data_IF_771283157482
#
_entry.id   IF_771283157482
#
_cell.length_a   1.000
_cell.length_b   1.000
_cell.length_c   1.000
_cell.angle_alpha   90.00
_cell.angle_beta   90.00
_cell.angle_gamma   90.00
#
_symmetry.space_group_name_H-M   'P 1'
#
loop_
_entity.id
_entity.type
_entity.pdbx_description
1 polymer ?
#
# COMPACT_ATOMS: atom_id res chain seq x y z
N UNK A 1 9.55 17.15 -57.52
CA UNK A 1 9.06 18.26 -56.32
C UNK A 1 9.01 17.05 -55.40
N UNK A 2 9.60 16.13 -54.70
CA UNK A 2 9.42 14.64 -53.50
C UNK A 2 10.56 14.60 -52.80
N UNK A 3 11.71 15.17 -53.30
CA UNK A 3 13.26 14.37 -52.60
C UNK A 3 13.32 15.74 -52.02
N UNK A 4 12.91 16.95 -51.77
CA UNK A 4 13.35 17.82 -51.29
C UNK A 4 12.67 17.94 -50.02
N UNK A 5 11.69 17.20 -49.12
CA UNK A 5 11.17 17.70 -47.86
C UNK A 5 11.32 16.10 -46.94
N UNK A 6 12.44 15.35 -47.25
CA UNK A 6 12.62 14.42 -46.05
C UNK A 6 14.47 14.65 -45.42
N UNK A 7 14.25 14.82 -44.51
CA UNK A 7 15.54 15.14 -43.72
C UNK A 7 15.76 14.13 -42.43
N UNK A 8 16.43 13.45 -42.53
CA UNK A 8 16.89 12.40 -41.63
C UNK A 8 17.50 12.95 -40.37
N UNK A 9 16.36 12.38 -39.18
CA UNK A 9 16.57 13.07 -37.54
C UNK A 9 17.13 11.96 -36.86
N UNK A 10 17.93 12.15 -36.39
CA UNK A 10 19.11 11.62 -35.45
C UNK A 10 18.63 11.41 -33.96
N UNK A 11 18.85 10.36 -33.72
CA UNK A 11 17.78 10.04 -31.88
C UNK A 11 17.63 11.13 -31.21
N UNK A 12 18.99 12.50 -30.94
CA UNK A 12 18.98 13.05 -30.40
C UNK A 12 17.89 14.55 -30.40
N UNK A 13 17.23 14.48 -32.13
CA UNK A 13 16.21 15.26 -31.89
C UNK A 13 15.10 14.26 -32.42
N UNK A 14 14.62 13.34 -32.54
CA UNK A 14 13.77 12.47 -31.86
C UNK A 14 13.34 12.16 -30.48
N UNK A 15 14.58 11.55 -29.64
CA UNK A 15 14.31 12.18 -27.99
C UNK A 15 13.76 13.29 -27.92
N UNK A 16 14.11 14.21 -28.26
CA UNK A 16 13.88 15.71 -27.58
C UNK A 16 12.23 16.23 -27.93
N UNK A 17 11.92 15.03 -28.79
CA UNK A 17 10.43 15.12 -29.08
C UNK A 17 9.26 14.67 -28.16
N UNK A 18 9.65 14.14 -26.70
CA UNK A 18 9.27 12.95 -26.10
C UNK A 18 9.80 14.19 -25.11
N UNK A 19 9.22 14.79 -24.71
CA UNK A 19 9.29 15.36 -23.25
C UNK A 19 9.65 15.24 -21.89
N UNK A 20 9.06 13.99 -21.74
CA UNK A 20 9.17 13.48 -20.68
C UNK A 20 9.43 12.03 -21.10
N UNK A 21 10.39 11.24 -20.33
CA UNK A 21 11.35 9.92 -20.46
C UNK A 21 11.23 9.62 -19.15
N UNK A 22 10.98 9.93 -18.29
CA UNK A 22 10.75 9.49 -16.87
C UNK A 22 9.50 8.14 -16.36
N UNK A 23 9.84 7.15 -16.55
CA UNK A 23 9.51 5.59 -15.71
C UNK A 23 8.91 5.70 -14.81
N UNK A 24 7.63 6.35 -14.64
CA UNK A 24 6.74 6.62 -13.48
C UNK A 24 5.94 5.68 -12.55
N UNK A 25 5.94 4.97 -11.64
CA UNK A 25 4.89 4.48 -11.03
C UNK A 25 3.82 4.82 -10.95
N UNK A 26 3.09 4.96 -11.79
CA UNK A 26 1.35 6.35 -11.79
C UNK A 26 0.49 5.18 -12.04
N UNK A 27 -0.07 4.33 -11.55
CA UNK A 27 -1.67 3.78 -11.45
C UNK A 27 -2.42 4.57 -10.49
N UNK A 28 -2.80 5.54 -11.29
CA UNK A 28 -3.87 6.47 -10.72
C UNK A 28 -5.60 5.91 -10.91
N UNK A 29 -6.10 5.05 -10.17
CA UNK A 29 -7.48 5.16 -10.28
C UNK A 29 -7.99 5.33 -8.51
N UNK A 30 -9.25 5.57 -8.51
CA UNK A 30 -9.73 5.27 -7.25
C UNK A 30 -9.77 4.60 -6.24
N UNK A 31 -9.19 3.28 -6.44
CA UNK A 31 -9.28 2.61 -5.12
C UNK A 31 -7.22 2.00 -5.50
N UNK A 32 -6.53 3.43 -5.72
CA UNK A 32 -5.12 3.25 -5.99
C UNK A 32 -4.34 3.67 -4.31
N UNK A 33 -3.19 3.04 -3.74
CA UNK A 33 -2.60 3.64 -2.67
C UNK A 33 -1.82 4.64 -3.43
N UNK A 34 -1.67 5.56 -2.53
CA UNK A 34 -0.81 6.76 -2.69
C UNK A 34 0.48 6.39 -2.36
N UNK A 35 1.54 6.27 -2.43
CA UNK A 35 2.79 5.48 -1.77
C UNK A 35 3.74 6.53 -1.26
N UNK A 36 3.86 7.58 -2.01
CA UNK A 36 4.43 8.84 -1.67
C UNK A 36 4.43 9.54 -2.75
N UNK A 37 5.97 10.81 -3.19
CA UNK A 37 6.16 11.39 -4.42
C UNK A 37 7.34 10.92 -4.62
N UNK A 38 7.80 10.90 -6.28
CA UNK A 38 9.26 10.52 -6.47
C UNK A 38 9.92 11.88 -6.09
N UNK A 39 10.98 11.59 -5.64
CA UNK A 39 11.90 12.77 -5.28
C UNK A 39 12.60 13.41 -6.40
N UNK A 40 12.89 12.91 -7.54
CA UNK A 40 13.69 13.63 -9.11
C UNK A 40 12.36 14.63 -9.44
N UNK A 41 11.05 14.05 -10.03
CA UNK A 41 10.33 15.05 -10.49
C UNK A 41 9.20 15.51 -9.83
N UNK A 42 9.01 15.08 -8.53
CA UNK A 42 7.65 15.67 -7.69
C UNK A 42 6.53 14.90 -8.20
N UNK A 43 6.27 13.82 -8.96
CA UNK A 43 5.23 13.10 -9.39
C UNK A 43 4.98 12.45 -8.48
N UNK A 44 3.45 12.19 -8.38
CA UNK A 44 2.69 11.25 -7.38
C UNK A 44 3.40 9.68 -7.75
N UNK A 45 3.37 8.84 -6.81
CA UNK A 45 3.67 7.30 -6.72
C UNK A 45 2.26 6.40 -6.46
N UNK A 46 1.75 5.83 -7.25
CA UNK A 46 0.57 5.79 -6.97
C UNK A 46 0.85 4.01 -7.36
N UNK A 47 -0.02 2.94 -6.62
CA UNK A 47 -0.08 1.94 -7.02
C UNK A 47 -1.82 1.23 -6.81
N UNK A 48 -2.21 0.15 -7.99
CA UNK A 48 -3.38 -0.23 -7.32
C UNK A 48 -3.10 -1.85 -7.33
N UNK A 49 -2.82 -1.98 -6.09
CA UNK A 49 -2.66 -3.52 -5.29
C UNK A 49 -3.91 -4.10 -5.72
N UNK A 50 -5.05 -3.88 -6.39
CA UNK A 50 -5.63 -5.13 -6.53
C UNK A 50 -5.66 -5.28 -8.25
N UNK A 51 -5.08 -4.61 -8.95
CA UNK A 51 -4.59 -4.98 -10.46
C UNK A 51 -3.67 -5.70 -10.10
N UNK A 52 -4.05 -7.13 -10.69
CA UNK A 52 -3.62 -8.46 -11.21
C UNK A 52 -2.70 -8.44 -12.60
N UNK A 53 -2.73 -7.38 -13.27
CA UNK A 53 -1.81 -7.73 -14.29
C UNK A 53 -0.42 -6.86 -13.80
N UNK A 54 -0.36 -6.14 -13.24
CA UNK A 54 0.51 -5.59 -12.36
C UNK A 54 1.21 -5.87 -10.95
N UNK A 55 0.34 -6.53 -10.00
CA UNK A 55 1.03 -6.70 -8.91
C UNK A 55 0.13 -8.55 -8.75
N UNK A 56 1.23 -9.15 -8.51
CA UNK A 56 0.94 -10.58 -8.45
C UNK A 56 -0.16 -10.93 -7.31
N UNK A 57 0.18 -10.20 -6.32
CA UNK A 57 -0.71 -10.17 -4.80
C UNK A 57 -0.71 -9.09 -4.24
N UNK A 58 -1.57 -9.06 -3.33
CA UNK A 58 -1.87 -7.30 -2.12
C UNK A 58 -0.45 -7.37 -1.04
N UNK A 59 -0.10 -8.08 -0.92
CA UNK A 59 1.18 -8.49 0.30
C UNK A 59 1.89 -7.44 -0.14
N UNK A 60 2.38 -6.52 0.76
CA UNK A 60 3.57 -5.48 0.89
C UNK A 60 5.11 -5.84 2.05
N UNK A 61 5.78 -5.20 1.84
CA UNK A 61 6.92 -5.38 3.01
C UNK A 61 7.23 -4.47 3.26
N UNK A 62 7.42 -3.68 4.66
CA UNK A 62 7.89 -2.39 4.83
C UNK A 62 9.28 -2.84 5.38
N UNK A 63 10.31 -2.57 5.30
CA UNK A 63 11.91 -2.41 5.79
C UNK A 63 12.20 -1.11 6.37
N UNK A 64 12.83 -0.96 7.02
CA UNK A 64 13.86 0.18 7.35
C UNK A 64 14.21 0.00 8.70
N UNK A 65 15.09 0.82 9.29
CA UNK A 65 15.68 1.43 10.85
C UNK A 65 15.15 1.82 11.32
N UNK A 66 15.34 1.45 12.95
CA UNK A 66 14.54 2.15 14.17
C UNK A 66 14.57 4.03 13.18
N UNK A 67 13.50 4.86 13.79
CA UNK A 67 13.38 6.15 13.40
C UNK A 67 13.12 6.87 12.19
N UNK A 68 13.04 5.94 10.79
CA UNK A 68 12.91 6.05 9.72
C UNK A 68 11.27 6.56 8.88
N UNK A 69 10.75 6.08 10.17
CA UNK A 69 9.21 6.47 9.66
C UNK A 69 8.37 5.18 9.56
N UNK A 70 8.84 4.15 9.73
CA UNK A 70 7.71 2.68 9.43
C UNK A 70 6.60 3.34 9.95
N UNK A 71 6.45 3.35 11.20
CA UNK A 71 5.60 3.88 12.17
C UNK A 71 4.46 4.85 11.38
N UNK A 72 4.84 5.63 11.30
CA UNK A 72 4.62 6.34 10.68
C UNK A 72 3.16 6.23 9.40
N UNK A 73 4.29 5.74 8.22
CA UNK A 73 3.78 5.07 7.31
C UNK A 73 2.61 3.90 7.38
N UNK A 74 2.73 3.18 8.53
CA UNK A 74 1.85 2.25 8.75
C UNK A 74 0.34 2.71 9.15
N UNK A 75 0.78 3.83 10.04
CA UNK A 75 -0.88 4.54 10.54
C UNK A 75 -1.11 5.25 9.39
N UNK A 76 -0.99 5.68 8.17
CA UNK A 76 -1.02 6.22 7.04
C UNK A 76 -2.05 5.51 6.45
N UNK A 77 -1.40 3.93 6.00
CA UNK A 77 -2.60 2.91 5.65
C UNK A 77 -3.58 2.55 6.19
N UNK A 78 -3.06 2.30 7.70
CA UNK A 78 -4.33 1.98 8.47
C UNK A 78 -5.31 2.77 8.59
N UNK A 79 -4.74 4.22 8.51
CA UNK A 79 -6.16 5.43 8.05
C UNK A 79 -7.04 4.84 7.00
N UNK A 80 -6.07 5.19 6.01
CA UNK A 80 -6.66 5.15 4.24
C UNK A 80 -7.38 3.67 4.37
N UNK A 81 -6.65 2.49 4.58
CA UNK A 81 -8.14 1.07 4.69
C UNK A 81 -9.03 1.00 5.60
N UNK A 82 -9.04 2.08 6.87
CA UNK A 82 -10.07 1.88 7.63
C UNK A 82 -11.12 3.44 6.89
N UNK A 83 -11.21 4.20 6.04
CA UNK A 83 -11.77 4.77 5.72
C UNK A 83 -12.14 3.90 4.40
N UNK A 84 -11.81 3.32 3.93
CA UNK A 84 -12.42 2.67 2.72
C UNK A 84 -13.02 1.23 3.55
N UNK A 85 -13.41 0.78 4.61
CA UNK A 85 -14.29 -0.01 5.31
C UNK A 85 -13.54 -1.30 4.94
N UNK A 86 -12.08 -1.25 5.07
CA UNK A 86 -11.37 -2.44 4.69
C UNK A 86 -11.42 -3.07 6.51
N UNK A 87 -11.38 -4.94 6.66
CA UNK A 87 -11.24 -5.34 7.77
C UNK A 87 -9.68 -4.68 8.20
N UNK A 88 -9.19 -3.88 9.26
CA UNK A 88 -8.02 -4.30 9.72
C UNK A 88 -8.09 -5.47 10.65
N UNK A 89 -7.26 -5.88 10.72
CA UNK A 89 -6.23 -6.97 12.12
C UNK A 89 -4.43 -6.24 11.85
N UNK A 90 -4.24 -6.42 13.42
CA UNK A 90 -2.91 -5.53 13.38
C UNK A 90 -2.08 -6.31 14.52
N UNK A 91 -1.05 -7.43 13.98
CA UNK A 91 -0.47 -7.63 15.00
C UNK A 91 0.95 -6.83 15.75
N UNK A 92 0.42 -6.00 17.24
CA UNK A 92 1.36 -5.35 17.44
C UNK A 92 2.38 -5.34 18.82
N UNK A 93 3.50 -6.16 18.85
CA UNK A 93 4.83 -6.43 19.71
C UNK A 93 5.07 -5.27 20.60
N UNK A 94 4.92 -4.19 19.80
CA UNK A 94 5.99 -2.90 20.29
C UNK A 94 4.64 -1.60 20.62
N UNK A 95 3.45 -2.03 20.74
CA UNK A 95 2.15 -1.08 21.34
C UNK A 95 2.29 0.04 20.60
N UNK A 96 2.38 0.18 19.53
CA UNK A 96 2.42 1.22 18.49
C UNK A 96 1.14 2.06 18.26
N UNK A 97 -0.05 0.89 18.34
CA UNK A 97 -0.91 1.32 17.20
C UNK A 97 -2.64 1.59 18.04
N UNK A 98 -2.08 1.01 19.41
CA UNK A 98 -2.93 0.93 20.25
C UNK A 98 -3.97 2.70 20.20
N UNK A 99 -3.51 3.53 20.43
CA UNK A 99 -3.95 4.72 20.08
C UNK A 99 -4.90 4.55 18.73
N UNK A 100 -4.48 4.43 17.49
CA UNK A 100 -5.50 5.09 16.42
C UNK A 100 -6.22 3.95 16.19
N UNK A 101 -6.38 2.53 17.02
CA UNK A 101 -7.32 1.39 16.92
C UNK A 101 -8.24 1.93 17.68
N UNK A 102 -7.97 2.38 18.80
CA UNK A 102 -9.17 3.23 19.75
C UNK A 102 -10.05 4.57 19.30
N UNK A 103 -8.68 5.22 18.65
CA UNK A 103 -9.39 5.87 17.65
C UNK A 103 -10.39 5.96 16.98
N UNK A 104 -10.20 4.81 16.29
CA UNK A 104 -11.11 4.35 14.79
C UNK A 104 -12.24 3.22 15.39
N UNK A 105 -12.10 3.66 16.79
CA UNK A 105 -13.49 2.67 17.67
C UNK A 105 -12.92 1.10 17.44
N UNK A 106 -12.02 0.40 16.93
CA UNK A 106 -11.34 -0.89 16.78
C UNK A 106 -11.50 -1.59 18.50
N UNK A 107 -11.22 -2.92 18.49
CA UNK A 107 -10.82 -3.39 19.80
C UNK A 107 -9.22 -3.99 20.10
N UNK A 108 -8.70 -3.43 21.11
CA UNK A 108 -7.17 -4.01 21.08
C UNK A 108 -7.47 -4.63 22.12
N UNK A 109 -6.85 -5.90 21.95
CA UNK A 109 -7.00 -7.45 22.28
C UNK A 109 -5.36 -7.48 23.13
N UNK A 110 -4.98 -7.50 24.58
CA UNK A 110 -3.70 -7.52 25.10
C UNK A 110 -3.83 -9.23 25.12
N UNK A 111 -2.83 -9.61 24.66
CA UNK A 111 -2.36 -11.03 24.72
C UNK A 111 -1.09 -11.63 25.89
N UNK A 112 -1.52 -11.49 27.22
CA UNK A 112 -0.52 -11.21 28.06
C UNK A 112 -1.18 -12.86 28.91
N UNK A 113 -0.50 -13.19 29.84
CA UNK A 113 -0.28 -14.29 31.13
C UNK A 113 -1.67 -13.93 31.81
N UNK A 114 -1.22 -12.71 32.28
CA UNK A 114 -2.75 -12.51 33.16
C UNK A 114 -3.84 -11.67 32.27
N UNK A 115 -4.21 -11.57 30.90
CA UNK A 115 -5.03 -10.92 30.11
C UNK A 115 -6.17 -11.78 30.30
N UNK A 116 -7.39 -11.11 30.43
CA UNK A 116 -8.83 -11.28 30.23
C UNK A 116 -8.91 -12.56 29.06
N UNK A 117 -8.64 -11.60 27.68
CA UNK A 117 -8.71 -12.29 26.86
C UNK A 117 -7.27 -13.56 26.08
N UNK A 118 -7.72 -15.03 25.92
CA UNK A 118 -6.63 -16.00 25.27
C UNK A 118 -7.09 -15.99 24.19
N UNK A 119 -6.12 -16.51 23.22
CA UNK A 119 -6.10 -17.44 22.21
C UNK A 119 -6.18 -18.98 21.85
N UNK A 120 -6.95 -19.91 21.98
CA UNK A 120 -6.90 -21.46 21.97
C UNK A 120 -6.55 -21.45 20.50
N UNK A 121 -5.32 -21.99 20.42
CA UNK A 121 -4.87 -23.17 19.23
C UNK A 121 -4.95 -23.85 18.94
N UNK A 122 -5.89 -25.12 19.84
CA UNK A 122 -6.23 -25.77 19.45
C UNK A 122 -8.24 -25.83 19.40
N UNK A 123 -8.24 -24.29 19.43
CA UNK A 123 -10.00 -24.17 19.07
C UNK A 123 -10.10 -24.58 17.52
N UNK A 124 -11.06 -25.64 17.53
CA UNK A 124 -11.31 -25.90 15.88
C UNK A 124 -12.30 -25.12 15.35
N UNK A 125 -12.13 -25.04 14.39
CA UNK A 125 -13.27 -23.92 13.45
C UNK A 125 -13.53 -24.54 12.30
N UNK A 126 -14.75 -25.19 12.25
CA UNK A 126 -15.32 -25.82 11.05
C UNK A 126 -16.45 -24.75 10.58
N UNK A 127 -16.53 -24.56 9.21
CA UNK A 127 -17.40 -23.77 8.16
C UNK A 127 -18.56 -23.72 8.23
N UNK A 128 -19.09 -25.15 8.84
CA UNK A 128 -20.32 -25.35 9.16
C UNK A 128 -20.74 -24.85 10.64
N UNK A 129 -19.87 -24.42 11.56
CA UNK A 129 -20.39 -23.89 12.81
C UNK A 129 -20.61 -21.91 12.72
N UNK A 130 -19.76 -22.12 11.95
CA UNK A 130 -19.83 -20.20 11.53
C UNK A 130 -21.10 -19.93 10.78
N UNK A 131 -21.24 -20.56 10.14
CA UNK A 131 -22.44 -20.07 8.83
C UNK A 131 -24.40 -20.58 9.77
N UNK A 132 -24.09 -20.99 10.70
CA UNK A 132 -25.56 -21.39 11.36
C UNK A 132 -26.22 -20.51 12.40
N UNK A 133 -25.12 -19.01 12.19
CA UNK A 133 -25.16 -17.58 13.27
C UNK A 133 -25.19 -16.65 12.17
#
# INVERSE_FOLDING_TARGET
MGDYTYKESNTEVASSMFPFDDAEILDLKPRSDIEGVNKDTNSLIAVDMLDRNKTLNQNQVIIGTSGVGKTTYMIQKILRYAIQDYQLYIIDPENEYTKIVEALGGAVLHLTSNAKYKINPLQIFSEEILSAD
#
